data_IF_022451556981
#
_entry.id   IF_022451556981
#
_cell.length_a   1.000
_cell.length_b   1.000
_cell.length_c   1.000
_cell.angle_alpha   90.00
_cell.angle_beta   90.00
_cell.angle_gamma   90.00
#
_symmetry.space_group_name_H-M   'P 1'
#
loop_
_entity.id
_entity.type
_entity.pdbx_description
1 polymer ?
#
# COMPACT_ATOMS: atom_id res chain seq x y z
N UNK A 1 5.82 8.41 -3.58
CA UNK A 1 5.39 8.22 -2.02
C UNK A 1 4.30 7.05 -1.99
N UNK A 2 4.07 5.82 -1.43
CA UNK A 2 2.90 4.65 -1.55
C UNK A 2 2.23 5.15 0.23
N UNK A 3 1.12 5.27 0.11
CA UNK A 3 0.63 5.11 1.99
C UNK A 3 -0.87 4.49 1.14
N UNK A 4 -1.17 3.50 2.64
CA UNK A 4 -2.38 2.52 2.29
C UNK A 4 -3.04 2.20 3.40
N UNK A 5 -4.52 2.31 3.57
CA UNK A 5 -5.20 1.75 4.53
C UNK A 5 -5.83 0.30 4.25
N UNK A 6 -5.47 -0.66 4.74
CA UNK A 6 -5.98 -1.95 4.81
C UNK A 6 -5.98 -2.80 5.91
N UNK A 7 -6.52 -4.20 6.18
CA UNK A 7 -7.14 -4.69 6.80
C UNK A 7 -5.03 -5.63 7.42
N UNK A 8 -5.26 -5.78 8.41
CA UNK A 8 -4.26 -6.65 9.41
C UNK A 8 -3.19 -7.61 8.29
N UNK A 9 -4.30 -8.16 8.02
CA UNK A 9 -3.60 -8.90 6.45
C UNK A 9 -2.99 -8.56 5.21
N UNK A 10 -3.70 -7.87 5.32
CA UNK A 10 -2.88 -6.76 3.91
C UNK A 10 -1.32 -5.92 4.46
N UNK A 11 -1.44 -5.45 5.96
CA UNK A 11 -0.46 -5.15 6.86
C UNK A 11 0.80 -6.11 6.43
N UNK A 12 0.47 -7.09 6.66
CA UNK A 12 1.30 -8.18 6.89
C UNK A 12 1.97 -8.32 5.35
N UNK A 13 0.66 -9.03 4.40
CA UNK A 13 1.60 -9.03 2.97
C UNK A 13 2.43 -8.09 2.58
N UNK A 14 2.31 -6.43 2.80
CA UNK A 14 2.67 -5.26 2.43
C UNK A 14 4.08 -5.18 2.89
N UNK A 15 4.15 -5.78 4.48
CA UNK A 15 5.30 -6.16 5.25
C UNK A 15 6.39 -6.78 4.69
N UNK A 16 5.84 -8.62 4.42
CA UNK A 16 6.72 -9.53 3.61
C UNK A 16 7.28 -9.26 2.38
N UNK A 17 6.32 -8.45 1.78
CA UNK A 17 6.55 -8.08 0.29
C UNK A 17 7.50 -6.22 -0.11
N UNK A 18 7.51 -5.68 1.15
CA UNK A 18 7.80 -4.45 1.26
C UNK A 18 8.49 -3.89 0.01
N UNK A 19 10.27 -4.76 0.04
CA UNK A 19 11.07 -4.59 -0.74
C UNK A 19 10.62 -4.50 -2.59
N UNK A 20 9.96 -5.84 -2.39
CA UNK A 20 9.95 -5.52 -4.00
C UNK A 20 8.40 -4.65 -4.82
N UNK A 21 7.51 -4.78 -3.32
CA UNK A 21 6.73 -3.48 -3.95
C UNK A 21 7.43 -2.35 -4.60
N UNK A 22 8.43 -1.49 -3.38
CA UNK A 22 9.26 -0.20 -3.49
C UNK A 22 10.29 -0.76 -4.79
N UNK A 23 10.67 -1.55 -4.93
CA UNK A 23 11.25 -1.83 -6.59
C UNK A 23 10.90 -1.84 -7.44
N UNK A 24 9.95 -2.31 -7.42
CA UNK A 24 8.60 -1.98 -8.27
C UNK A 24 7.49 -1.10 -8.97
N UNK A 25 7.62 -0.56 -7.67
CA UNK A 25 6.98 1.21 -7.94
C UNK A 25 7.62 2.11 -7.82
N UNK A 26 9.20 2.17 -7.67
CA UNK A 26 10.36 3.32 -7.62
C UNK A 26 9.79 4.25 -6.41
N UNK A 27 8.98 3.92 -5.55
CA UNK A 27 8.58 4.86 -4.51
C UNK A 27 9.88 5.03 -3.44
N UNK A 28 9.29 5.87 -3.11
CA UNK A 28 10.57 6.17 -1.69
C UNK A 28 10.34 6.04 -0.72
N UNK A 29 8.65 5.89 -0.47
CA UNK A 29 8.52 5.03 1.08
C UNK A 29 7.08 4.55 0.62
N UNK A 30 6.85 3.73 1.69
CA UNK A 30 5.72 3.14 1.41
C UNK A 30 5.15 3.07 3.46
N UNK A 31 3.95 3.69 3.72
CA UNK A 31 3.48 3.95 5.06
C UNK A 31 2.15 3.58 5.33
N UNK A 32 1.54 3.18 6.21
CA UNK A 32 0.22 2.58 7.16
C UNK A 32 -0.58 4.10 7.50
N UNK A 33 -1.28 4.73 6.78
CA UNK A 33 -1.56 5.71 7.18
C UNK A 33 -3.09 5.83 6.63
N UNK A 34 -4.13 6.41 6.49
CA UNK A 34 -5.50 7.31 6.39
C UNK A 34 -5.23 8.03 5.13
N UNK A 35 -5.53 7.89 4.03
CA UNK A 35 -5.30 8.29 2.68
C UNK A 35 -6.46 8.66 2.16
N UNK A 36 -6.66 9.73 0.92
CA UNK A 36 -7.47 9.81 0.15
C UNK A 36 -6.64 9.13 -1.05
N UNK A 37 -7.19 8.55 -1.25
CA UNK A 37 -6.84 7.26 -2.48
C UNK A 37 -7.90 6.26 -3.36
N UNK A 38 -7.67 5.15 -4.34
CA UNK A 38 -8.73 4.41 -4.62
C UNK A 38 -8.65 3.11 -3.82
N UNK A 39 -10.06 2.57 -3.64
CA UNK A 39 -10.39 1.40 -3.11
C UNK A 39 -9.74 0.42 -4.07
N UNK A 40 -9.10 -0.66 -3.71
CA UNK A 40 -9.11 -1.73 -4.18
C UNK A 40 -9.25 -3.27 -3.22
N UNK A 41 -9.63 -3.90 -4.16
CA UNK A 41 -10.22 -5.25 -3.69
C UNK A 41 -8.92 -6.36 -3.79
N UNK A 42 -8.38 -6.71 -2.50
CA UNK A 42 -7.07 -7.27 -2.64
C UNK A 42 -7.54 -8.66 -2.06
N UNK A 43 -8.00 -9.62 -2.33
CA UNK A 43 -8.19 -11.04 -1.86
C UNK A 43 -9.23 -10.96 -1.13
N UNK A 44 -10.60 -9.94 -1.60
CA UNK A 44 -11.47 -9.49 -0.53
C UNK A 44 -11.39 -8.56 0.40
N UNK A 45 -10.08 -8.29 0.91
CA UNK A 45 -9.45 -7.23 1.57
C UNK A 45 -9.74 -6.18 1.02
N UNK A 46 -10.92 -4.78 1.24
CA UNK A 46 -10.97 -3.84 0.83
C UNK A 46 -9.89 -2.75 1.42
N UNK A 47 -8.97 -2.43 0.67
CA UNK A 47 -7.71 -1.49 1.13
C UNK A 47 -7.52 -0.20 0.24
N UNK A 48 -7.56 0.82 0.85
CA UNK A 48 -6.97 1.79 0.04
C UNK A 48 -5.94 2.68 -0.44
N UNK A 49 -5.60 2.86 -1.48
CA UNK A 49 -4.42 3.11 -1.82
C UNK A 49 -4.46 4.47 -2.19
N UNK A 50 -3.28 5.64 -1.81
CA UNK A 50 -2.81 6.93 -2.46
C UNK A 50 -1.37 7.05 -2.64
N UNK A 51 -1.47 7.05 -4.15
CA UNK A 51 0.10 7.29 -4.62
C UNK A 51 0.57 8.76 -4.63
N UNK A 52 1.73 8.84 -3.87
CA UNK A 52 1.97 10.81 -4.23
C UNK A 52 3.15 10.53 -5.48
N UNK A 53 2.90 11.10 -6.34
CA UNK A 53 3.81 11.28 -7.65
C UNK A 53 5.09 12.60 -6.86
N UNK A 54 6.43 12.49 -7.60
CA UNK A 54 6.97 13.06 -6.94
C UNK A 54 7.58 13.62 -8.40
#
# INVERSE_FOLDING_TARGET
KIAYKGTEAIEKAVGEYKDIIMNETLADSLEVKEVQGEEFDLNGEITKIGIEKV
#
